data_IF_136957402937
#
_entry.id   IF_136957402937
#
_cell.length_a   1.000
_cell.length_b   1.000
_cell.length_c   1.000
_cell.angle_alpha   90.00
_cell.angle_beta   90.00
_cell.angle_gamma   90.00
#
_symmetry.space_group_name_H-M   'P 1'
#
loop_
_entity.id
_entity.type
_entity.pdbx_description
1 polymer ?
#
# COMPACT_ATOMS: atom_id res chain seq x y z
N UNK A 1 -50.80 19.94 -25.80
CA UNK A 1 -49.89 19.78 -26.28
C UNK A 1 -48.69 20.49 -26.27
N UNK A 2 -47.79 19.79 -25.68
CA UNK A 2 -46.91 18.71 -25.66
C UNK A 2 -45.84 19.56 -26.75
N UNK A 3 -44.47 20.00 -26.00
CA UNK A 3 -43.49 19.50 -26.53
C UNK A 3 -42.56 19.27 -25.43
N UNK A 4 -42.55 17.65 -25.42
CA UNK A 4 -40.94 17.31 -24.54
C UNK A 4 -40.22 17.07 -25.36
N UNK A 5 -38.77 18.38 -24.86
CA UNK A 5 -37.29 17.74 -25.49
C UNK A 5 -36.70 16.88 -24.70
N UNK A 6 -36.81 15.73 -24.88
CA UNK A 6 -35.81 14.43 -24.58
C UNK A 6 -34.36 14.59 -24.76
N UNK A 7 -33.59 15.01 -23.53
CA UNK A 7 -32.21 14.95 -24.06
C UNK A 7 -31.56 13.34 -23.59
N UNK A 8 -31.38 12.68 -24.59
CA UNK A 8 -30.85 11.42 -24.84
C UNK A 8 -29.10 11.63 -23.93
N UNK A 9 -29.51 10.83 -22.80
CA UNK A 9 -27.90 10.55 -22.50
C UNK A 9 -27.05 9.69 -22.99
N UNK A 10 -25.84 9.88 -23.44
CA UNK A 10 -25.20 9.07 -24.36
C UNK A 10 -25.02 8.16 -23.24
N UNK A 11 -24.39 6.58 -23.47
CA UNK A 11 -23.92 5.46 -22.65
C UNK A 11 -22.38 5.70 -22.45
N UNK A 12 -21.68 5.85 -21.32
CA UNK A 12 -20.64 5.65 -21.20
C UNK A 12 -19.64 5.02 -22.01
N UNK A 13 -18.76 4.72 -22.79
CA UNK A 13 -17.94 4.00 -23.31
C UNK A 13 -17.33 3.01 -22.42
N UNK A 14 -18.31 1.21 -23.05
CA UNK A 14 -17.78 0.15 -22.78
C UNK A 14 -16.06 -0.37 -22.86
N UNK A 15 -15.42 -0.70 -21.80
CA UNK A 15 -14.07 -1.23 -21.40
C UNK A 15 -14.08 -2.41 -21.70
N UNK A 16 -13.26 -2.41 -22.62
CA UNK A 16 -13.06 -3.96 -24.02
C UNK A 16 -12.69 -5.59 -22.98
N UNK A 17 -13.35 -6.50 -22.48
CA UNK A 17 -13.20 -7.39 -21.98
C UNK A 17 -12.26 -8.10 -23.13
N UNK A 18 -10.80 -8.31 -22.14
CA UNK A 18 -9.84 -9.00 -22.62
C UNK A 18 -9.96 -10.54 -22.07
N UNK A 19 -9.92 -11.45 -22.48
CA UNK A 19 -10.45 -12.42 -22.87
C UNK A 19 -8.78 -13.10 -22.90
N UNK A 20 -8.97 -14.07 -21.25
CA UNK A 20 -8.13 -14.62 -20.15
C UNK A 20 -8.12 -16.06 -21.41
N UNK A 21 -6.82 -16.85 -21.23
CA UNK A 21 -6.61 -18.28 -21.64
C UNK A 21 -6.79 -19.00 -20.53
N UNK A 22 -7.81 -19.90 -20.71
CA UNK A 22 -8.24 -20.95 -20.03
C UNK A 22 -6.97 -21.85 -19.15
N UNK A 23 -6.52 -21.43 -17.54
CA UNK A 23 -5.94 -22.59 -17.53
C UNK A 23 -6.45 -22.58 -15.94
N UNK A 24 -7.58 -23.36 -15.40
CA UNK A 24 -8.56 -24.08 -14.66
C UNK A 24 -7.78 -24.75 -13.39
N UNK A 25 -6.97 -24.07 -12.63
CA UNK A 25 -7.05 -24.05 -11.20
C UNK A 25 -7.80 -23.56 -10.72
N UNK A 26 -9.33 -23.83 -10.51
CA UNK A 26 -10.29 -23.29 -9.37
C UNK A 26 -9.66 -22.62 -8.33
N UNK A 27 -9.63 -21.44 -8.01
CA UNK A 27 -9.45 -21.07 -6.59
C UNK A 27 -10.04 -21.12 -5.17
N UNK A 28 -9.77 -21.36 -4.48
CA UNK A 28 -10.47 -21.89 -3.16
C UNK A 28 -11.81 -20.96 -3.16
N UNK A 29 -12.84 -21.39 -2.80
CA UNK A 29 -14.24 -20.65 -2.67
C UNK A 29 -13.78 -20.46 -1.16
N UNK A 30 -14.79 -18.94 -0.98
CA UNK A 30 -14.25 -18.21 0.05
C UNK A 30 -15.05 -19.44 1.49
N UNK A 31 -14.77 -19.37 2.65
CA UNK A 31 -15.44 -20.47 3.44
C UNK A 31 -15.90 -19.15 4.43
N UNK A 32 -17.19 -18.76 4.23
CA UNK A 32 -18.08 -18.04 4.70
C UNK A 32 -18.36 -18.35 5.77
N UNK A 33 -18.41 -19.26 6.26
CA UNK A 33 -18.99 -20.40 7.67
C UNK A 33 -18.02 -19.55 8.22
N UNK A 34 -16.61 -19.87 8.47
CA UNK A 34 -15.38 -19.47 8.89
C UNK A 34 -15.41 -18.27 9.06
N UNK A 35 -15.80 -17.23 7.99
CA UNK A 35 -15.66 -16.02 7.72
C UNK A 35 -17.21 -14.99 8.99
N UNK A 36 -17.81 -15.87 8.83
CA UNK A 36 -18.92 -15.36 9.87
C UNK A 36 -18.96 -15.36 11.08
N UNK A 37 -17.54 -16.92 11.48
CA UNK A 37 -17.14 -16.78 12.56
C UNK A 37 -15.78 -15.82 13.22
N UNK A 38 -15.12 -15.54 12.15
CA UNK A 38 -14.01 -14.58 12.07
C UNK A 38 -14.77 -13.19 12.66
N UNK A 39 -15.56 -12.40 12.16
CA UNK A 39 -16.29 -11.26 11.91
C UNK A 39 -16.68 -11.39 13.52
N UNK A 40 -17.90 -12.78 13.86
CA UNK A 40 -18.40 -12.49 15.19
C UNK A 40 -17.22 -12.97 16.51
N UNK A 41 -16.40 -13.40 16.18
CA UNK A 41 -15.68 -13.34 17.69
C UNK A 41 -14.07 -13.04 17.31
N UNK A 42 -13.47 -12.72 16.38
CA UNK A 42 -11.73 -12.57 16.12
C UNK A 42 -11.65 -10.90 15.99
N UNK A 43 -12.59 -10.63 15.30
CA UNK A 43 -12.40 -9.14 14.29
C UNK A 43 -12.30 -8.15 15.61
N UNK A 44 -11.25 -6.97 15.56
CA UNK A 44 -11.53 -6.27 16.59
C UNK A 44 -12.14 -5.06 16.13
N UNK A 45 -13.19 -4.84 16.12
CA UNK A 45 -14.57 -3.94 15.96
C UNK A 45 -14.08 -2.89 16.77
N UNK A 46 -14.41 -2.92 19.01
CA UNK A 46 -13.70 -2.09 19.51
C UNK A 46 -12.58 -1.26 19.11
N UNK A 47 -11.36 -1.41 18.65
CA UNK A 47 -11.05 -1.34 18.39
C UNK A 47 -10.23 -0.32 17.02
N UNK A 48 -10.89 -0.87 15.91
CA UNK A 48 -11.16 -0.14 14.85
C UNK A 48 -12.40 0.88 14.88
N UNK A 49 -13.55 0.83 15.61
CA UNK A 49 -14.11 1.75 15.99
C UNK A 49 -13.51 3.16 16.47
N UNK A 50 -12.49 2.95 17.64
CA UNK A 50 -12.02 3.66 18.77
C UNK A 50 -10.97 4.52 17.40
N UNK A 51 -10.06 4.00 16.38
CA UNK A 51 -9.05 4.25 15.23
C UNK A 51 -10.22 5.71 14.44
N UNK A 52 -10.99 4.71 13.98
CA UNK A 52 -11.82 5.71 12.85
C UNK A 52 -12.59 6.26 13.90
N UNK A 53 -13.09 6.38 14.89
CA UNK A 53 -14.03 7.75 15.45
C UNK A 53 -12.87 8.97 15.86
N UNK A 54 -11.55 8.46 16.15
CA UNK A 54 -10.62 9.38 17.11
C UNK A 54 -10.93 10.10 18.17
N UNK A 55 -11.62 8.98 19.02
CA UNK A 55 -12.50 9.67 20.48
C UNK A 55 -12.57 8.34 20.99
N UNK A 56 -13.11 8.44 22.39
CA UNK A 56 -13.56 7.51 23.27
C UNK A 56 -15.31 7.61 23.07
N UNK A 57 -15.84 8.54 22.90
CA UNK A 57 -17.21 8.53 22.96
C UNK A 57 -17.36 8.99 20.92
N UNK A 58 -18.72 8.14 20.71
CA UNK A 58 -19.52 8.18 19.52
C UNK A 58 -19.39 9.88 18.71
N UNK A 59 -19.04 9.89 17.48
CA UNK A 59 -18.79 11.03 17.17
C UNK A 59 -18.71 10.81 15.75
N UNK A 60 -18.81 12.22 15.31
CA UNK A 60 -18.83 12.12 13.57
C UNK A 60 -18.04 11.73 13.00
N UNK A 61 -16.67 11.56 13.32
CA UNK A 61 -15.94 10.91 12.69
C UNK A 61 -16.51 9.41 12.59
N UNK A 62 -16.93 9.09 12.98
CA UNK A 62 -17.56 7.47 12.85
C UNK A 62 -19.07 7.49 12.40
N UNK A 63 -19.75 7.99 12.48
CA UNK A 63 -21.32 8.46 12.05
C UNK A 63 -21.09 8.96 10.57
N UNK A 64 -20.98 9.80 10.50
CA UNK A 64 -20.46 10.36 8.87
C UNK A 64 -19.47 9.72 7.85
N UNK A 65 -18.50 8.61 7.99
CA UNK A 65 -17.61 7.54 7.58
C UNK A 65 -18.76 6.92 6.85
N UNK A 66 -18.14 6.66 5.34
CA UNK A 66 -18.38 6.13 4.66
C UNK A 66 -17.67 4.22 4.41
N UNK A 67 -18.67 3.43 4.77
CA UNK A 67 -18.21 2.10 4.50
C UNK A 67 -18.63 1.33 3.40
N UNK A 68 -18.14 0.70 2.59
CA UNK A 68 -18.32 0.14 1.12
C UNK A 68 -18.15 -1.64 2.10
N UNK A 69 -19.34 -2.30 1.32
CA UNK A 69 -19.30 -4.01 1.40
C UNK A 69 -19.30 -4.85 -0.47
N UNK A 70 -18.61 -5.32 -0.15
CA UNK A 70 -18.49 -6.27 -0.94
C UNK A 70 -19.00 -7.63 -0.72
N UNK A 71 -20.32 -7.95 -0.99
CA UNK A 71 -20.91 -9.83 -0.50
C UNK A 71 -20.47 -10.77 -1.72
N UNK A 72 -21.02 -11.88 -0.83
CA UNK A 72 -20.75 -12.98 -1.75
C UNK A 72 -21.42 -13.23 -3.38
N UNK A 73 -22.44 -12.49 -3.40
CA UNK A 73 -22.81 -12.30 -4.94
C UNK A 73 -22.81 -11.65 -6.14
N UNK A 74 -21.61 -10.69 -5.42
CA UNK A 74 -20.97 -9.63 -6.05
C UNK A 74 -21.77 -8.02 -5.92
N UNK A 75 -22.41 -8.57 -4.87
CA UNK A 75 -23.10 -6.73 -4.67
C UNK A 75 -22.09 -5.96 -3.58
N UNK A 76 -21.45 -4.94 -4.34
CA UNK A 76 -21.16 -3.86 -3.92
C UNK A 76 -22.05 -2.54 -3.11
N UNK A 77 -22.09 -2.59 -1.68
CA UNK A 77 -23.04 -1.43 -1.34
C UNK A 77 -22.19 -0.67 -0.71
N UNK A 78 -22.12 0.34 -1.52
CA UNK A 78 -21.31 1.64 -1.13
C UNK A 78 -22.35 2.50 -0.11
N UNK A 79 -21.81 3.71 0.65
CA UNK A 79 -22.52 4.60 1.37
C UNK A 79 -23.23 4.43 2.49
N UNK A 80 -22.86 3.13 3.39
CA UNK A 80 -23.00 2.96 4.80
C UNK A 80 -22.05 3.10 5.63
N UNK A 81 -23.18 3.73 6.76
CA UNK A 81 -22.54 4.59 8.15
C UNK A 81 -23.23 4.32 9.16
N UNK A 82 -22.26 4.23 10.28
CA UNK A 82 -23.20 3.21 11.63
C UNK A 82 -22.67 4.81 12.83
N UNK A 83 -23.90 4.86 13.35
CA UNK A 83 -23.74 5.65 14.49
C UNK A 83 -22.54 5.10 15.88
N UNK A 84 -22.60 3.96 16.18
CA UNK A 84 -21.96 3.45 17.01
C UNK A 84 -21.16 1.91 16.74
N UNK A 85 -20.14 1.56 17.39
CA UNK A 85 -19.69 0.34 17.83
C UNK A 85 -20.41 -0.85 17.13
N UNK A 86 -21.33 -1.26 17.68
CA UNK A 86 -22.40 -2.29 17.94
C UNK A 86 -23.52 -2.45 16.60
N UNK A 87 -23.72 -1.13 16.10
CA UNK A 87 -24.40 -1.36 14.36
C UNK A 87 -23.96 -1.50 13.89
N UNK A 88 -21.97 -1.09 13.65
CA UNK A 88 -21.09 -1.32 12.62
C UNK A 88 -21.29 -3.49 12.83
N UNK A 89 -20.98 -3.93 13.75
CA UNK A 89 -20.30 -5.30 14.45
C UNK A 89 -21.93 -6.06 13.89
N UNK A 90 -22.66 -5.46 14.27
CA UNK A 90 -24.30 -6.23 13.93
C UNK A 90 -24.49 -6.66 12.33
N UNK A 91 -24.18 -5.05 11.50
CA UNK A 91 -24.36 -4.72 10.23
C UNK A 91 -23.39 -6.12 9.38
N UNK A 92 -22.24 -6.11 9.83
CA UNK A 92 -21.16 -7.02 9.60
C UNK A 92 -21.46 -8.44 9.86
N UNK A 93 -21.89 -8.95 10.88
CA UNK A 93 -22.43 -10.68 11.37
C UNK A 93 -23.69 -10.88 10.05
N UNK A 94 -24.10 -9.56 10.14
CA UNK A 94 -25.62 -10.15 9.30
C UNK A 94 -25.42 -10.29 7.90
N UNK A 95 -24.10 -9.46 7.17
CA UNK A 95 -23.96 -9.12 5.86
C UNK A 95 -22.59 -10.68 5.52
N UNK A 96 -22.24 -10.59 6.39
CA UNK A 96 -20.75 -11.67 6.29
C UNK A 96 -20.24 -11.42 5.27
N UNK A 97 -19.92 -9.93 4.68
CA UNK A 97 -19.27 -9.40 3.51
C UNK A 97 -17.54 -9.92 3.51
N UNK A 98 -17.25 -10.39 2.28
CA UNK A 98 -16.48 -10.75 1.36
C UNK A 98 -14.93 -9.91 2.30
N UNK A 99 -15.36 -8.51 1.83
CA UNK A 99 -14.57 -7.49 2.67
C UNK A 99 -14.91 -5.91 2.48
N UNK A 100 -14.78 -5.34 3.49
CA UNK A 100 -15.17 -3.95 3.14
C UNK A 100 -14.19 -3.07 3.59
N UNK A 101 -14.37 -1.93 2.75
CA UNK A 101 -13.66 -0.56 2.64
C UNK A 101 -14.15 0.38 3.67
N UNK A 102 -13.20 1.44 4.07
CA UNK A 102 -13.07 2.74 4.31
C UNK A 102 -13.21 3.91 3.82
N UNK A 103 -14.14 4.08 3.94
CA UNK A 103 -13.97 5.77 3.33
C UNK A 103 -13.86 6.85 4.19
N UNK A 104 -14.22 7.90 3.24
CA UNK A 104 -14.54 9.34 3.99
C UNK A 104 -15.20 9.46 5.15
N UNK A 105 -14.75 10.78 6.21
CA UNK A 105 -15.73 11.48 7.16
C UNK A 105 -16.38 12.12 5.96
N UNK A 106 -17.63 12.34 5.98
CA UNK A 106 -18.35 13.46 5.29
C UNK A 106 -19.12 14.39 5.98
N UNK A 107 -19.71 15.47 5.00
CA UNK A 107 -20.47 16.42 5.73
C UNK A 107 -21.73 15.26 6.70
N UNK A 108 -22.05 15.07 6.41
CA UNK A 108 -23.59 14.34 6.78
C UNK A 108 -23.38 12.86 6.57
N UNK A 109 -24.38 11.98 7.28
CA UNK A 109 -24.42 10.89 7.45
C UNK A 109 -24.96 9.68 5.95
N UNK A 110 -23.41 9.25 4.85
CA UNK A 110 -23.60 8.32 3.94
C UNK A 110 -24.84 7.81 3.25
N UNK A 111 -25.47 7.39 4.51
CA UNK A 111 -26.90 6.39 4.10
C UNK A 111 -27.81 7.86 4.16
N UNK A 112 -27.46 8.88 4.38
CA UNK A 112 -28.93 9.67 4.19
C UNK A 112 -28.70 10.00 2.95
N UNK A 113 -27.79 10.01 2.22
CA UNK A 113 -27.10 10.80 0.94
C UNK A 113 -28.42 11.28 -0.09
N UNK A 114 -29.11 10.73 -0.07
CA UNK A 114 -30.56 10.04 -1.57
C UNK A 114 -31.12 11.84 -0.50
N UNK A 115 -31.15 11.92 0.64
CA UNK A 115 -32.23 13.24 1.15
C UNK A 115 -31.68 14.15 0.65
N UNK A 116 -30.11 14.42 0.53
CA UNK A 116 -29.49 15.80 0.38
C UNK A 116 -28.90 16.32 -0.98
N UNK A 117 -29.18 17.85 -1.11
CA UNK A 117 -28.69 18.26 -2.34
C UNK A 117 -27.08 17.50 -2.54
N UNK A 118 -26.18 17.50 -3.93
CA UNK A 118 -25.39 17.07 -3.95
C UNK A 118 -23.82 18.12 -3.49
N UNK A 119 -24.38 19.60 -3.80
CA UNK A 119 -23.75 20.33 -3.49
C UNK A 119 -23.63 20.41 -1.62
N UNK A 120 -23.89 19.96 -0.87
CA UNK A 120 -24.25 20.19 0.46
C UNK A 120 -23.45 18.37 0.81
N UNK A 121 -23.33 17.51 0.38
CA UNK A 121 -22.56 15.99 0.65
C UNK A 121 -21.61 15.82 0.04
N UNK A 122 -20.50 16.19 0.75
CA UNK A 122 -18.72 16.44 -0.10
C UNK A 122 -18.33 15.76 1.72
N UNK A 123 -16.98 14.99 0.96
CA UNK A 123 -15.95 14.55 1.65
C UNK A 123 -15.67 15.38 2.36
N UNK A 124 -15.34 15.37 3.99
CA UNK A 124 -14.69 16.29 4.54
C UNK A 124 -12.94 16.23 5.34
N UNK A 125 -12.84 14.51 5.79
CA UNK A 125 -11.79 14.29 6.35
C UNK A 125 -11.19 12.76 5.91
N UNK A 126 -10.42 12.42 5.91
CA UNK A 126 -9.90 11.05 5.50
C UNK A 126 -8.69 10.50 5.73
N UNK A 127 -8.08 9.31 6.91
CA UNK A 127 -6.78 9.36 6.56
C UNK A 127 -6.26 9.42 4.98
N UNK A 128 -4.65 9.69 5.24
CA UNK A 128 -4.04 9.89 4.20
C UNK A 128 -3.63 8.42 4.00
N UNK A 129 -3.64 8.02 2.47
CA UNK A 129 -3.17 6.63 2.48
C UNK A 129 -2.75 6.19 0.94
N UNK A 130 -1.95 4.97 1.19
CA UNK A 130 -1.03 4.95 0.27
C UNK A 130 -0.80 3.10 0.06
N UNK A 131 -0.86 2.85 -1.05
CA UNK A 131 -1.12 1.45 -1.73
C UNK A 131 0.14 1.37 -2.58
N UNK A 132 0.85 0.28 -2.31
CA UNK A 132 2.53 -0.53 -2.88
C UNK A 132 1.57 -1.65 -3.20
N UNK A 133 1.72 -2.41 -4.39
CA UNK A 133 1.56 -3.91 -5.29
C UNK A 133 2.53 -3.70 -5.45
N UNK A 134 2.89 -5.24 -5.45
CA UNK A 134 4.93 -6.17 -6.28
C UNK A 134 4.09 -5.86 -7.49
N UNK A 135 2.82 -5.78 -8.25
CA UNK A 135 2.84 -5.97 -9.62
C UNK A 135 3.78 -5.03 -10.86
N UNK A 136 3.36 -3.79 -10.07
CA UNK A 136 4.72 -3.01 -10.32
C UNK A 136 5.75 -2.78 -10.51
N UNK A 137 6.19 -4.18 -9.59
CA UNK A 137 7.68 -4.64 -9.50
C UNK A 137 8.30 -5.62 -10.93
N UNK A 138 7.33 -5.87 -11.63
CA UNK A 138 6.82 -7.43 -12.66
C UNK A 138 8.30 -7.17 -12.89
N UNK A 139 8.80 -5.96 -13.86
CA UNK A 139 9.92 -5.77 -14.22
C UNK A 139 11.28 -6.07 -14.00
N UNK A 140 11.42 -6.38 -12.92
CA UNK A 140 12.40 -6.17 -11.47
C UNK A 140 12.59 -7.61 -11.14
N UNK A 141 11.66 -8.54 -10.87
CA UNK A 141 11.42 -9.37 -10.32
C UNK A 141 11.56 -10.82 -11.24
N UNK A 142 11.82 -12.04 -10.95
CA UNK A 142 12.04 -12.99 -11.51
C UNK A 142 11.14 -14.28 -10.78
N UNK A 143 11.28 -14.29 -9.29
CA UNK A 143 11.44 -15.29 -8.66
C UNK A 143 9.21 -15.34 -8.56
N UNK A 144 8.82 -14.94 -9.14
CA UNK A 144 7.47 -14.98 -9.09
C UNK A 144 6.83 -13.80 -10.33
N UNK A 145 5.70 -13.89 -10.73
CA UNK A 145 4.74 -12.63 -11.65
C UNK A 145 3.41 -12.71 -11.16
N UNK A 146 2.98 -11.83 -11.63
CA UNK A 146 2.15 -11.34 -11.26
C UNK A 146 1.34 -11.21 -9.97
N UNK A 147 0.22 -11.95 -9.73
CA UNK A 147 -0.57 -11.95 -8.31
C UNK A 147 0.09 -13.04 -7.44
N UNK A 148 1.66 -13.71 -7.81
CA UNK A 148 1.78 -14.31 -6.63
C UNK A 148 3.46 -13.62 -6.31
N UNK A 149 3.71 -13.98 -4.52
CA UNK A 149 5.06 -13.04 -3.62
C UNK A 149 5.57 -14.34 -3.16
N UNK A 150 6.45 -13.73 -2.95
CA UNK A 150 7.80 -14.83 -2.13
C UNK A 150 8.55 -13.46 -1.24
N UNK A 151 9.00 -14.38 -0.04
CA UNK A 151 10.35 -13.55 0.79
C UNK A 151 11.57 -12.51 -0.09
N UNK A 152 11.88 -13.44 -1.34
CA UNK A 152 12.81 -12.86 -2.08
C UNK A 152 12.43 -11.36 -2.86
N UNK A 153 10.80 -11.40 -3.37
CA UNK A 153 10.50 -10.21 -4.31
C UNK A 153 9.85 -9.08 -3.07
N UNK A 154 9.45 -9.49 -1.98
CA UNK A 154 8.76 -9.21 -0.76
C UNK A 154 10.04 -7.95 -0.43
N UNK A 155 10.98 -7.79 -0.45
CA UNK A 155 11.96 -7.27 -0.16
C UNK A 155 11.79 -6.21 -1.70
N UNK A 156 11.22 -5.77 -2.11
CA UNK A 156 10.63 -4.40 -2.95
C UNK A 156 9.79 -4.01 -1.71
N UNK A 157 8.38 -4.51 -1.93
CA UNK A 157 7.86 -3.81 -0.51
C UNK A 157 8.42 -3.37 0.66
N UNK A 158 9.40 -4.23 1.67
CA UNK A 158 9.89 -3.85 2.38
C UNK A 158 11.01 -1.92 2.57
N UNK A 159 11.71 -2.32 1.24
CA UNK A 159 12.30 -1.43 0.68
C UNK A 159 11.20 0.04 0.68
N UNK A 160 10.33 -0.12 -0.39
CA UNK A 160 9.41 0.66 -0.30
C UNK A 160 8.36 1.45 1.04
N UNK A 161 8.36 0.26 1.60
CA UNK A 161 7.80 0.53 2.93
C UNK A 161 8.87 1.72 4.05
N UNK A 162 10.16 1.30 3.61
CA UNK A 162 11.22 2.25 4.46
C UNK A 162 11.10 3.87 4.07
N UNK A 163 11.54 3.73 2.43
CA UNK A 163 11.55 4.78 2.00
C UNK A 163 10.29 5.91 2.51
N UNK A 164 8.69 5.26 2.04
CA UNK A 164 7.42 6.17 2.03
C UNK A 164 7.56 6.45 3.44
N UNK A 165 7.65 5.54 4.70
CA UNK A 165 7.87 5.95 5.90
C UNK A 165 8.36 6.69 6.58
N UNK A 166 10.23 6.97 6.17
CA UNK A 166 11.13 7.68 6.11
C UNK A 166 10.58 9.21 6.05
N UNK A 167 10.40 9.10 4.28
CA UNK A 167 9.36 10.80 4.00
C UNK A 167 8.11 10.87 5.12
N UNK A 168 7.62 10.29 5.46
CA UNK A 168 6.30 10.78 6.44
C UNK A 168 6.85 11.54 7.75
N UNK A 169 7.75 10.35 8.13
CA UNK A 169 8.39 10.72 9.65
C UNK A 169 9.31 12.11 9.42
N UNK A 170 10.43 12.00 8.88
CA UNK A 170 11.19 12.64 8.51
C UNK A 170 10.77 14.32 8.14
N UNK A 171 10.16 13.90 6.96
CA UNK A 171 9.96 15.05 6.06
C UNK A 171 8.88 15.95 6.63
N UNK A 172 7.73 14.91 6.70
CA UNK A 172 6.59 15.90 6.54
C UNK A 172 5.87 15.53 8.43
N UNK A 173 6.55 15.02 9.44
CA UNK A 173 6.34 15.05 10.60
C UNK A 173 5.54 14.36 11.14
N UNK A 174 4.70 13.28 10.22
CA UNK A 174 3.73 12.52 10.42
C UNK A 174 4.15 11.53 11.88
N UNK A 175 3.30 11.20 12.82
CA UNK A 175 3.39 10.38 13.86
C UNK A 175 2.43 9.00 13.67
N UNK A 176 1.26 9.27 13.58
CA UNK A 176 0.48 7.66 13.45
C UNK A 176 0.00 7.44 12.13
N UNK A 177 1.21 6.52 11.80
CA UNK A 177 1.26 5.36 10.44
C UNK A 177 1.39 4.01 10.75
N UNK A 178 0.13 3.06 10.37
CA UNK A 178 0.33 2.25 10.21
C UNK A 178 -0.05 1.52 8.97
N UNK A 179 1.25 0.58 8.95
CA UNK A 179 1.44 -0.19 7.90
C UNK A 179 0.60 -1.42 8.20
N UNK A 180 -0.26 -1.76 7.01
CA UNK A 180 -1.11 -3.27 6.89
C UNK A 180 -0.54 -3.94 5.56
N UNK A 181 -0.80 -5.15 5.65
CA UNK A 181 -0.49 -6.19 4.53
C UNK A 181 -1.99 -6.19 3.90
N UNK A 182 -1.46 -6.01 2.70
CA UNK A 182 -3.29 -6.34 1.48
C UNK A 182 -3.90 -7.40 1.64
N UNK A 183 -3.26 -8.80 2.15
CA UNK A 183 -4.04 -9.94 2.33
C UNK A 183 -3.24 -11.00 0.95
N UNK A 184 -2.20 -10.34 0.51
CA UNK A 184 -1.59 -11.10 -1.12
C UNK A 184 -0.13 -10.35 -0.78
N UNK A 185 -0.25 -9.18 -1.77
CA UNK A 185 1.13 -9.31 -2.24
C UNK A 185 1.42 -7.55 -2.24
N UNK A 186 0.69 -6.61 -1.12
CA UNK A 186 1.15 -5.22 -1.26
C UNK A 186 0.95 -4.74 0.68
N UNK A 187 1.39 -3.86 0.15
CA UNK A 187 0.94 -2.74 2.06
C UNK A 187 0.32 -1.53 1.65
N UNK A 188 -0.66 -1.40 2.69
CA UNK A 188 -1.14 -0.57 2.78
C UNK A 188 -1.03 0.58 4.01
N UNK A 189 -0.58 1.97 3.87
CA UNK A 189 -0.31 2.68 5.02
C UNK A 189 -1.54 3.48 5.20
N UNK A 190 -1.54 4.12 6.45
CA UNK A 190 -3.10 5.13 6.90
C UNK A 190 -1.99 5.96 7.71
N UNK A 191 -2.26 6.94 7.13
CA UNK A 191 -1.83 7.67 8.14
C UNK A 191 -2.91 8.91 8.48
N UNK A 192 -2.52 8.58 10.05
CA UNK A 192 -4.15 9.01 11.32
C UNK A 192 -4.00 10.56 11.73
N UNK A 193 -2.20 10.86 11.34
CA UNK A 193 -2.49 12.39 12.06
C UNK A 193 -3.87 13.34 11.64
N UNK A 194 -3.90 14.10 12.30
CA UNK A 194 -5.12 15.30 12.24
C UNK A 194 -5.05 16.11 10.84
N UNK A 195 -3.79 16.51 11.17
CA UNK A 195 -3.07 17.18 9.82
C UNK A 195 -2.83 16.37 8.17
N UNK A 196 -2.76 15.30 8.60
CA UNK A 196 -2.87 14.46 7.47
C UNK A 196 -4.60 13.91 7.37
N UNK A 197 -5.41 13.96 8.30
CA UNK A 197 -6.71 13.71 7.78
C UNK A 197 -7.31 14.89 6.90
N UNK A 198 -6.77 16.23 7.39
CA UNK A 198 -7.34 17.30 6.97
C UNK A 198 -7.17 17.55 5.73
N UNK A 199 -6.28 16.86 5.00
CA UNK A 199 -5.73 17.25 3.54
C UNK A 199 -6.29 17.37 2.38
N UNK A 200 -6.86 18.39 1.56
CA UNK A 200 -7.16 18.63 0.67
C UNK A 200 -7.46 17.89 -0.50
N UNK A 201 -7.43 17.37 -1.69
CA UNK A 201 -6.94 16.44 -3.04
C UNK A 201 -5.41 17.09 -3.69
N UNK A 202 -5.42 18.23 -3.65
CA UNK A 202 -4.58 19.25 -4.09
C UNK A 202 -3.37 18.45 -3.12
N UNK A 203 -3.40 18.74 -1.64
CA UNK A 203 -2.22 18.89 -0.73
C UNK A 203 -1.95 17.37 -0.91
N UNK A 204 -2.62 16.40 -0.92
CA UNK A 204 -2.99 14.94 -1.36
C UNK A 204 -1.86 14.74 -2.04
N UNK A 205 -2.22 14.88 -3.28
CA UNK A 205 -1.63 14.97 -4.63
C UNK A 205 -0.22 15.76 -4.84
N UNK A 206 0.60 16.92 -4.01
CA UNK A 206 1.47 17.46 -3.45
C UNK A 206 2.39 16.22 -2.85
N UNK A 207 1.69 15.51 -1.88
CA UNK A 207 3.15 14.80 -1.00
C UNK A 207 3.02 13.08 -1.26
N UNK A 208 2.16 12.84 -2.43
CA UNK A 208 2.31 11.55 -3.49
C UNK A 208 2.96 12.08 -5.03
N UNK A 209 2.96 12.90 -5.01
CA UNK A 209 4.18 13.70 -6.30
C UNK A 209 5.78 13.28 -5.84
N UNK A 210 5.80 14.36 -4.40
CA UNK A 210 7.27 14.52 -3.16
C UNK A 210 7.25 12.96 -3.09
N UNK A 211 6.59 11.76 -2.88
CA UNK A 211 7.27 10.55 -2.49
C UNK A 211 7.70 9.76 -3.58
N UNK A 212 6.48 9.70 -4.26
CA UNK A 212 6.67 8.65 -5.46
C UNK A 212 8.19 9.34 -6.59
N UNK A 213 8.05 10.58 -6.50
CA UNK A 213 9.17 11.79 -7.45
C UNK A 213 9.62 11.02 -8.94
N UNK A 214 8.99 10.23 -9.29
CA UNK A 214 9.12 9.73 -10.53
C UNK A 214 8.04 9.00 -11.68
N UNK A 215 7.29 9.81 -10.99
CA UNK A 215 6.16 9.99 -11.43
C UNK A 215 5.18 8.91 -11.04
N UNK A 216 4.10 8.62 -11.54
CA UNK A 216 2.85 7.78 -10.77
C UNK A 216 3.16 5.96 -11.35
N UNK A 217 2.99 5.08 -10.93
CA UNK A 217 2.49 4.03 -11.37
C UNK A 217 1.81 3.73 -13.16
N UNK A 218 0.98 4.65 -13.23
CA UNK A 218 0.71 5.27 -14.23
C UNK A 218 1.17 6.07 -15.01
N UNK A 219 1.99 6.68 -14.97
CA UNK A 219 2.85 7.89 -16.01
C UNK A 219 4.34 6.25 -16.90
N UNK A 220 3.52 5.85 -17.99
CA UNK A 220 4.38 5.55 -18.73
C UNK A 220 5.56 5.96 -19.62
N UNK A 221 5.20 7.44 -19.43
CA UNK A 221 6.46 8.49 -19.86
C UNK A 221 7.98 8.44 -18.61
N UNK A 222 7.45 8.01 -17.42
CA UNK A 222 8.56 8.30 -17.11
C UNK A 222 9.32 7.14 -16.81
N UNK A 223 9.56 5.95 -17.81
CA UNK A 223 10.16 4.92 -18.40
C UNK A 223 11.69 5.74 -18.59
N UNK A 224 12.82 5.83 -17.92
CA UNK A 224 14.34 5.27 -18.13
C UNK A 224 14.91 6.09 -18.67
N UNK A 225 14.66 7.87 -19.21
CA UNK A 225 16.09 8.76 -19.71
C UNK A 225 15.42 9.96 -19.13
N UNK A 226 14.88 10.41 -18.21
CA UNK A 226 14.57 12.00 -17.45
C UNK A 226 15.43 12.05 -16.86
N UNK A 227 16.43 13.25 -17.43
CA UNK A 227 17.90 13.53 -16.46
C UNK A 227 17.22 14.10 -15.55
N UNK A 228 17.03 13.32 -13.95
CA UNK A 228 16.96 13.69 -12.72
C UNK A 228 17.73 14.91 -12.48
N UNK A 229 17.44 16.19 -12.28
CA UNK A 229 17.54 17.35 -11.91
C UNK A 229 19.31 16.77 -10.97
N UNK A 230 20.06 17.75 -11.10
CA UNK A 230 20.90 17.52 -10.48
C UNK A 230 21.80 18.89 -9.52
N UNK A 231 22.19 18.84 -8.19
CA UNK A 231 22.62 17.59 -7.16
C UNK A 231 20.95 17.03 -6.73
N UNK A 232 20.97 15.73 -6.74
CA UNK A 232 19.62 15.13 -6.58
C UNK A 232 18.70 15.69 -4.94
N UNK A 233 17.34 15.60 -4.91
CA UNK A 233 16.92 16.36 -3.75
C UNK A 233 17.08 16.01 -3.01
N UNK A 234 17.13 16.25 -1.60
CA UNK A 234 17.58 15.39 -0.27
C UNK A 234 16.98 14.06 -0.25
N UNK A 235 15.96 14.24 -0.25
CA UNK A 235 14.67 12.89 -0.77
C UNK A 235 15.36 11.38 -1.64
N UNK A 236 15.46 12.33 -2.58
CA UNK A 236 16.07 11.28 -3.31
C UNK A 236 17.42 10.72 -3.38
N UNK A 237 18.29 11.56 -2.49
CA UNK A 237 19.57 11.12 -2.41
C UNK A 237 19.27 10.07 -0.99
N UNK A 238 18.40 10.47 -0.21
CA UNK A 238 18.18 9.10 1.20
C UNK A 238 17.36 7.82 0.26
N UNK A 239 16.38 8.32 -0.48
CA UNK A 239 16.60 6.84 -1.34
C UNK A 239 17.14 6.23 -1.97
N UNK A 240 18.40 6.77 -2.64
CA UNK A 240 19.27 6.19 -3.31
C UNK A 240 20.17 5.34 -1.92
N UNK A 241 20.13 6.03 -0.95
CA UNK A 241 21.06 5.61 -0.16
C UNK A 241 20.89 4.52 0.16
N UNK A 242 19.12 4.00 0.87
CA UNK A 242 19.03 2.84 0.80
C UNK A 242 18.68 2.14 0.25
N UNK A 243 18.35 2.44 -0.86
CA UNK A 243 18.11 1.47 -1.90
C UNK A 243 19.56 0.49 -2.49
N UNK A 244 20.74 1.47 -2.23
CA UNK A 244 21.79 1.13 -2.64
C UNK A 244 22.61 -0.08 -1.53
N UNK A 245 22.11 -0.01 -0.64
CA UNK A 245 22.59 -0.67 0.58
C UNK A 245 21.63 -2.33 0.26
N UNK A 246 20.69 -2.75 -0.64
CA UNK A 246 20.21 -3.67 -0.28
C UNK A 246 20.44 -4.47 -2.31
N UNK A 247 20.60 -3.03 -2.90
CA UNK A 247 20.60 -2.92 -4.78
C UNK A 247 21.29 -4.71 -5.07
N UNK A 248 22.73 -5.13 -4.52
CA UNK A 248 23.56 -5.79 -4.79
C UNK A 248 22.86 -7.59 -4.28
N UNK A 249 22.27 -7.92 -3.15
CA UNK A 249 21.59 -8.72 -2.59
C UNK A 249 20.56 -8.61 -3.53
N UNK A 250 19.54 -7.94 -3.96
CA UNK A 250 18.28 -8.26 -4.39
C UNK A 250 18.14 -8.17 -5.97
N UNK A 251 19.09 -7.51 -6.35
CA UNK A 251 18.89 -7.14 -8.24
C UNK A 251 20.03 -7.80 -8.72
N UNK A 252 21.08 -7.97 -7.92
CA UNK A 252 22.42 -8.66 -9.09
C UNK A 252 22.41 -10.16 -8.75
N UNK A 253 22.08 -10.24 -7.43
CA UNK A 253 21.74 -11.81 -6.37
C UNK A 253 20.95 -12.65 -7.07
N UNK A 254 19.91 -12.17 -6.17
CA UNK A 254 18.70 -12.62 -6.09
C UNK A 254 17.55 -12.79 -7.49
N UNK A 255 17.33 -11.69 -7.75
CA UNK A 255 16.11 -11.36 -8.83
C UNK A 255 16.63 -11.64 -10.45
N UNK A 256 18.49 -11.17 -10.26
CA UNK A 256 19.20 -11.11 -11.73
C UNK A 256 18.36 -10.99 -13.06
N UNK A 257 17.32 -9.99 -12.85
CA UNK A 257 16.44 -9.16 -13.96
C UNK A 257 16.77 -8.56 -15.48
N UNK A 258 18.37 -8.74 -15.47
CA UNK A 258 19.31 -7.96 -16.96
C UNK A 258 19.91 -9.46 -17.42
N UNK A 259 19.90 -10.71 -16.57
CA UNK A 259 20.95 -11.87 -17.67
C UNK A 259 19.87 -12.01 -19.27
N UNK A 260 18.96 -11.73 -19.07
CA UNK A 260 17.92 -12.31 -20.49
C UNK A 260 18.08 -10.52 -21.56
N UNK A 261 17.84 -10.96 -22.83
CA UNK A 261 17.60 -9.88 -23.73
C UNK A 261 16.84 -8.61 -23.34
N UNK A 262 15.62 -8.99 -22.61
CA UNK A 262 14.95 -7.47 -22.74
C UNK A 262 15.58 -6.66 -21.32
N UNK A 263 15.96 -7.54 -20.37
CA UNK A 263 16.76 -6.61 -18.99
C UNK A 263 18.15 -6.29 -19.54
N UNK A 264 18.64 -7.12 -20.47
CA UNK A 264 19.77 -6.16 -21.00
C UNK A 264 19.59 -4.76 -22.05
N UNK A 265 18.61 -4.81 -22.49
CA UNK A 265 18.08 -3.76 -23.03
C UNK A 265 17.57 -2.75 -22.37
N UNK A 266 16.75 -2.70 -21.08
CA UNK A 266 16.73 -2.37 -20.33
C UNK A 266 17.69 -1.78 -19.68
N UNK A 267 18.91 -1.76 -19.23
CA UNK A 267 20.20 -1.75 -18.61
C UNK A 267 20.96 -0.67 -19.68
N UNK A 268 20.92 -1.34 -21.15
CA UNK A 268 21.38 -0.31 -21.64
C UNK A 268 20.78 1.05 -22.11
N UNK A 269 19.58 0.97 -21.67
CA UNK A 269 18.90 2.86 -21.95
C UNK A 269 19.27 3.31 -21.17
N UNK A 270 20.25 3.22 -20.15
CA UNK A 270 20.77 4.41 -19.47
C UNK A 270 21.84 4.38 -19.45
N UNK A 271 22.62 4.14 -20.43
CA UNK A 271 23.68 4.25 -20.88
C UNK A 271 23.89 5.53 -21.40
N UNK A 272 24.71 6.74 -21.09
CA UNK A 272 24.67 8.13 -22.00
C UNK A 272 25.75 8.14 -23.09
N UNK A 273 26.31 7.19 -23.02
CA UNK A 273 27.63 6.98 -23.91
C UNK A 273 27.57 6.04 -25.13
N UNK A 274 27.13 6.53 -26.36
CA UNK A 274 26.80 5.69 -27.32
C UNK A 274 28.02 4.35 -27.43
N UNK A 275 29.01 4.96 -27.54
CA UNK A 275 30.56 4.35 -28.04
C UNK A 275 30.26 2.70 -26.51
N UNK A 276 29.97 3.40 -25.74
CA UNK A 276 30.22 2.34 -24.32
C UNK A 276 29.07 1.53 -24.48
N UNK A 277 27.97 2.03 -24.81
CA UNK A 277 26.36 1.27 -24.86
C UNK A 277 26.48 0.03 -25.97
N UNK A 278 27.30 0.64 -27.23
CA UNK A 278 27.32 -0.30 -28.10
C UNK A 278 28.45 -1.50 -27.81
N UNK A 279 29.08 -0.92 -26.93
CA UNK A 279 30.46 -2.37 -26.85
C UNK A 279 29.98 -3.36 -25.92
N UNK A 280 29.06 -3.14 -24.98
CA UNK A 280 28.28 -3.37 -23.90
C UNK A 280 27.29 -4.25 -24.51
N UNK A 281 26.20 -3.90 -25.66
CA UNK A 281 25.61 -3.93 -26.74
C UNK A 281 26.17 -5.46 -27.44
N UNK A 282 27.38 -5.43 -27.97
CA UNK A 282 27.94 -6.33 -29.01
C UNK A 282 28.31 -7.42 -27.54
N UNK A 283 28.87 -7.13 -26.42
CA UNK A 283 29.57 -8.67 -25.59
C UNK A 283 28.83 -9.18 -24.82
N UNK A 284 27.54 -7.99 -24.84
CA UNK A 284 26.36 -8.96 -23.94
C UNK A 284 25.60 -9.84 -25.23
N UNK A 285 25.69 -9.42 -26.14
CA UNK A 285 24.89 -10.61 -27.19
C UNK A 285 25.94 -11.65 -27.74
N UNK A 286 27.15 -11.52 -27.49
CA UNK A 286 28.09 -12.81 -27.90
C UNK A 286 28.48 -13.69 -26.31
N UNK A 287 27.95 -13.26 -25.63
CA UNK A 287 27.21 -14.09 -24.10
C UNK A 287 26.37 -14.80 -24.05
N UNK A 288 25.52 -13.87 -24.53
CA UNK A 288 23.94 -14.25 -24.28
C UNK A 288 23.49 -14.28 -22.94
N UNK A 289 22.66 -14.75 -23.01
CA UNK A 289 22.13 -15.73 -21.03
C UNK A 289 23.27 -16.08 -20.20
N UNK A 290 24.38 -16.46 -20.56
CA UNK A 290 25.41 -16.54 -19.73
C UNK A 290 25.85 -15.46 -18.93
N UNK A 291 25.71 -14.43 -18.88
CA UNK A 291 26.26 -13.10 -18.06
C UNK A 291 24.63 -12.93 -17.53
N UNK A 292 25.59 -12.41 -16.05
CA UNK A 292 24.50 -12.68 -15.43
C UNK A 292 24.38 -10.94 -15.16
N UNK A 293 23.51 -10.39 -14.01
CA UNK A 293 22.73 -8.88 -13.99
C UNK A 293 24.31 -8.44 -12.89
N UNK A 294 25.17 -9.43 -12.07
CA UNK A 294 25.89 -9.02 -11.99
C UNK A 294 27.38 -8.84 -12.69
N UNK A 295 27.37 -9.71 -13.71
CA UNK A 295 28.50 -9.70 -14.50
C UNK A 295 28.43 -8.42 -15.58
N UNK A 296 26.90 -8.06 -16.05
CA UNK A 296 26.77 -6.99 -16.81
C UNK A 296 26.58 -5.64 -15.91
N UNK A 297 26.71 -5.33 -14.85
CA UNK A 297 26.96 -4.54 -14.01
C UNK A 297 28.32 -4.19 -14.02
N UNK A 298 29.02 -4.85 -13.37
CA UNK A 298 30.31 -4.96 -13.41
C UNK A 298 31.03 -4.51 -14.48
N UNK A 299 30.69 -5.15 -15.65
CA UNK A 299 30.85 -4.98 -17.14
C UNK A 299 30.76 -3.37 -17.40
N UNK A 300 29.96 -2.35 -17.07
CA UNK A 300 29.94 -1.09 -16.77
C UNK A 300 30.85 -0.83 -17.04
N UNK A 301 31.46 -0.86 -15.57
CA UNK A 301 32.77 0.08 -15.34
C UNK A 301 33.86 -0.94 -15.80
N UNK A 302 33.81 -2.25 -16.21
CA UNK A 302 35.37 -2.55 -17.28
C UNK A 302 35.61 -1.90 -18.28
N UNK A 303 34.49 -1.76 -19.07
CA UNK A 303 34.16 -1.57 -20.58
C UNK A 303 34.58 -0.06 -20.38
N UNK A 304 34.00 0.67 -19.67
CA UNK A 304 34.40 2.33 -19.60
C UNK A 304 35.77 2.45 -19.45
N UNK A 305 36.59 1.30 -18.10
CA UNK A 305 37.80 1.43 -18.02
C UNK A 305 38.65 1.47 -18.88
N UNK A 306 38.36 0.67 -19.80
CA UNK A 306 39.09 0.23 -21.13
C UNK A 306 39.37 1.27 -22.72
N UNK A 307 39.11 2.74 -22.27
CA UNK A 307 39.13 3.39 -23.08
C UNK A 307 38.68 3.31 -24.10
N UNK A 308 37.26 2.78 -24.32
CA UNK A 308 35.93 2.48 -25.09
C UNK A 308 35.72 3.93 -26.10
N UNK A 309 35.38 4.65 -25.25
CA UNK A 309 35.34 6.02 -25.18
C UNK A 309 36.27 7.39 -24.84
N UNK A 310 37.51 7.68 -25.83
CA UNK A 310 38.10 8.85 -25.22
C UNK A 310 37.59 9.41 -24.14
N UNK A 311 36.17 10.36 -24.79
CA UNK A 311 35.61 11.49 -24.07
C UNK A 311 34.33 10.90 -23.20
N UNK A 312 34.44 9.66 -22.41
CA UNK A 312 33.65 9.56 -21.64
C UNK A 312 33.01 10.24 -20.45
N UNK A 313 32.09 10.70 -20.41
CA UNK A 313 32.15 11.73 -19.10
C UNK A 313 31.74 10.45 -17.89
N UNK A 314 32.81 10.21 -17.01
CA UNK A 314 32.35 9.50 -15.80
C UNK A 314 31.77 9.67 -14.68
N UNK A 315 31.36 10.94 -14.45
CA UNK A 315 30.49 11.52 -13.64
C UNK A 315 29.01 10.90 -13.93
N UNK A 316 28.50 11.46 -15.67
CA UNK A 316 27.10 11.46 -15.88
C UNK A 316 27.27 9.70 -16.08
N UNK A 317 28.13 9.17 -15.96
CA UNK A 317 27.86 7.57 -16.05
C UNK A 317 27.56 7.12 -14.37
N UNK A 318 28.37 7.76 -13.57
CA UNK A 318 27.92 7.39 -12.28
C UNK A 318 26.16 7.44 -11.79
N UNK A 319 25.98 9.33 -12.28
CA UNK A 319 24.92 9.47 -11.84
C UNK A 319 23.68 8.76 -13.35
N UNK A 320 23.74 8.04 -14.20
CA UNK A 320 23.08 6.98 -14.82
C UNK A 320 22.93 5.55 -14.11
N UNK A 321 23.85 5.30 -13.24
CA UNK A 321 24.06 3.94 -12.46
C UNK A 321 23.46 4.31 -11.39
N UNK A 322 22.85 5.36 -11.05
CA UNK A 322 22.42 6.33 -9.64
C UNK A 322 21.17 5.58 -10.09
N UNK A 323 20.55 6.57 -11.80
CA UNK A 323 18.83 6.48 -12.05
C UNK A 323 18.57 4.73 -12.30
N UNK A 324 19.41 4.04 -12.51
CA UNK A 324 19.38 2.10 -12.24
C UNK A 324 18.44 2.37 -11.45
N UNK A 325 19.27 2.66 -10.10
CA UNK A 325 18.96 2.13 -8.75
C UNK A 325 17.57 2.51 -8.48
N UNK A 326 17.52 3.78 -8.53
CA UNK A 326 16.30 4.33 -8.27
C UNK A 326 14.97 4.10 -9.13
N UNK A 327 15.44 3.67 -10.30
CA UNK A 327 14.25 3.06 -11.25
C UNK A 327 13.21 1.73 -10.43
N UNK A 328 14.81 0.64 -10.21
CA UNK A 328 14.64 -0.12 -9.59
C UNK A 328 13.60 -0.23 -8.39
N UNK A 329 13.60 0.87 -7.40
CA UNK A 329 13.49 0.85 -5.96
C UNK A 329 12.81 1.80 -5.47
N UNK A 330 12.20 2.64 -6.48
CA UNK A 330 11.54 3.56 -5.64
C UNK A 330 10.04 3.08 -5.79
N UNK A 331 9.12 3.57 -4.72
CA UNK A 331 8.47 3.30 -4.42
C UNK A 331 7.40 3.61 -5.54
N UNK A 332 6.80 2.35 -6.01
CA UNK A 332 5.45 2.27 -7.40
C UNK A 332 4.11 2.95 -6.78
N UNK A 333 3.57 3.67 -6.07
CA UNK A 333 2.22 4.04 -5.51
C UNK A 333 1.12 4.10 -6.66
N UNK A 334 -0.17 3.34 -5.78
CA UNK A 334 -1.14 3.94 -6.87
C UNK A 334 -1.49 5.13 -6.17
N UNK A 335 -1.02 6.33 -7.39
CA UNK A 335 -1.51 7.33 -7.02
C UNK A 335 -3.21 7.66 -6.47
N UNK A 336 -3.79 6.75 -7.17
CA UNK A 336 -5.50 6.92 -7.73
C UNK A 336 -6.15 7.05 -5.68
N UNK A 337 -5.86 5.90 -5.73
CA UNK A 337 -5.81 5.63 -3.97
C UNK A 337 -5.78 6.91 -3.27
N UNK A 338 -4.98 7.27 -3.09
CA UNK A 338 -3.92 8.65 -2.61
C UNK A 338 -4.62 9.95 -2.56
N UNK A 339 -4.95 10.40 -3.97
CA UNK A 339 -5.18 11.69 -4.12
C UNK A 339 -6.40 12.28 -3.63
N UNK A 340 -7.44 11.36 -3.76
CA UNK A 340 -8.56 11.34 -3.45
C UNK A 340 -8.79 11.20 -2.03
N UNK A 341 -10.25 12.47 -1.54
CA UNK A 341 -10.15 12.25 -0.01
C UNK A 341 -11.69 11.38 -0.24
N UNK A 342 -12.34 11.01 -1.40
CA UNK A 342 -13.36 10.50 -1.53
C UNK A 342 -13.44 8.84 -1.18
N UNK A 343 -11.96 8.27 -1.61
CA UNK A 343 -11.13 6.96 -1.71
C UNK A 343 -11.34 6.24 -0.55
N UNK A 344 -11.84 4.81 -1.54
CA UNK A 344 -11.94 3.66 -0.35
C UNK A 344 -11.20 2.93 -0.85
N UNK A 345 -10.46 2.59 0.78
CA UNK A 345 -9.57 1.58 0.68
C UNK A 345 -10.11 0.03 1.68
N UNK A 346 -9.43 -0.94 1.34
CA UNK A 346 -9.67 -2.26 2.38
C UNK A 346 -9.55 -2.00 3.64
N UNK A 347 -10.71 -2.44 4.52
CA UNK A 347 -10.25 -2.13 6.40
C UNK A 347 -8.77 -3.15 6.46
N UNK A 348 -8.02 -2.82 7.41
CA UNK A 348 -7.30 -3.65 8.49
C UNK A 348 -8.58 -5.04 8.68
N UNK A 349 -7.71 -6.05 9.20
CA UNK A 349 -7.90 -7.03 9.41
C UNK A 349 -9.45 -7.59 8.45
N UNK A 350 -9.65 -7.67 7.34
CA UNK A 350 -10.66 -8.12 6.22
C UNK A 350 -9.36 -9.50 5.90
N UNK A 351 -10.16 -10.72 5.83
CA UNK A 351 -9.59 -11.68 5.21
C UNK A 351 -9.50 -11.64 3.26
N UNK A 352 -8.51 -11.47 2.90
CA UNK A 352 -8.70 -11.75 1.48
C UNK A 352 -9.01 -13.07 1.14
N UNK A 353 -10.04 -12.92 -0.07
CA UNK A 353 -10.84 -14.14 -0.29
C UNK A 353 -10.15 -14.95 -1.17
N UNK A 354 -9.18 -14.64 -1.86
CA UNK A 354 -8.32 -16.11 -2.63
C UNK A 354 -7.40 -16.67 -1.68
N UNK A 355 -6.53 -15.77 -0.98
CA UNK A 355 -5.55 -16.20 0.21
C UNK A 355 -6.17 -17.07 1.83
N UNK A 356 -7.20 -16.27 2.12
CA UNK A 356 -7.39 -16.85 3.10
C UNK A 356 -6.60 -16.00 4.28
N UNK A 357 -5.77 -15.47 3.96
CA UNK A 357 -4.90 -14.17 4.66
C UNK A 357 -5.46 -13.23 5.41
N UNK A 358 -5.56 -12.91 6.89
CA UNK A 358 -5.82 -11.69 6.94
C UNK A 358 -5.01 -10.47 6.74
N UNK A 359 -5.68 -9.19 7.00
CA UNK A 359 -4.97 -7.94 6.61
C UNK A 359 -4.19 -7.38 7.79
N UNK A 360 -3.11 -7.86 8.08
CA UNK A 360 -2.70 -7.48 9.96
C UNK A 360 -2.04 -6.61 9.36
N UNK A 361 -2.10 -5.69 10.70
CA UNK A 361 -0.68 -4.34 10.95
C UNK A 361 0.23 -4.87 10.89
N UNK A 362 1.25 -4.26 10.55
CA UNK A 362 2.67 -4.86 10.36
C UNK A 362 3.37 -4.02 11.41
N UNK A 363 4.35 -4.07 11.88
CA UNK A 363 5.51 -3.74 12.87
C UNK A 363 6.42 -2.79 12.01
N UNK A 364 6.44 -1.65 12.19
CA UNK A 364 7.48 -0.95 11.10
C UNK A 364 8.91 -0.51 12.76
N UNK A 365 9.85 -0.44 12.75
CA UNK A 365 10.65 -0.01 13.77
C UNK A 365 10.82 1.26 13.67
N UNK A 366 10.79 1.97 14.94
CA UNK A 366 10.56 2.95 14.89
C UNK A 366 11.65 4.02 14.69
N UNK A 367 12.95 3.30 14.86
CA UNK A 367 14.14 4.10 14.76
C UNK A 367 14.60 4.03 12.65
N UNK A 368 14.61 2.96 12.46
CA UNK A 368 15.51 2.37 11.21
C UNK A 368 14.34 2.23 10.37
N UNK A 369 13.00 2.68 10.38
CA UNK A 369 12.05 2.61 9.59
C UNK A 369 12.19 1.20 8.80
N UNK A 370 12.65 0.00 9.34
CA UNK A 370 12.43 -1.41 8.58
C UNK A 370 11.46 -2.03 8.55
N UNK A 371 11.13 -2.96 7.72
CA UNK A 371 9.25 -4.11 8.07
C UNK A 371 9.98 -5.19 8.18
N UNK A 372 9.80 -6.18 9.01
CA UNK A 372 10.65 -7.18 9.06
C UNK A 372 9.22 -8.11 8.98
N UNK A 373 8.04 -7.60 8.67
CA UNK A 373 7.05 -8.88 8.45
C UNK A 373 7.46 -9.38 6.70
N UNK A 374 7.12 -10.68 6.76
CA UNK A 374 7.29 -11.44 5.46
C UNK A 374 5.61 -12.30 5.43
N UNK A 375 5.10 -11.60 3.53
CA UNK A 375 4.05 -12.89 3.99
C UNK A 375 4.00 -14.43 4.12
N UNK A 376 4.67 -14.69 5.15
CA UNK A 376 4.84 -15.93 5.60
C UNK A 376 4.33 -15.90 6.97
N UNK A 377 4.72 -14.90 7.22
CA UNK A 377 4.27 -14.58 8.92
C UNK A 377 2.50 -14.10 9.01
N UNK A 378 1.81 -14.08 7.65
CA UNK A 378 0.89 -13.84 7.42
C UNK A 378 -0.23 -14.97 7.95
N UNK A 379 -1.25 -14.60 9.44
CA UNK A 379 -2.11 -15.58 9.69
C UNK A 379 -3.21 -16.18 8.38
N UNK A 380 -3.48 -16.90 8.48
CA UNK A 380 -5.40 -17.64 7.42
C UNK A 380 -5.64 -18.04 8.65
N UNK A 381 -7.28 -17.62 7.83
CA UNK A 381 -8.87 -17.83 8.73
C UNK A 381 -8.81 -19.10 9.18
N UNK A 382 -8.44 -20.33 8.58
CA UNK A 382 -8.67 -21.63 9.06
C UNK A 382 -7.80 -21.67 10.41
N UNK A 383 -6.38 -21.14 10.06
CA UNK A 383 -5.49 -21.27 11.35
C UNK A 383 -5.66 -20.63 12.79
N UNK A 384 -6.59 -19.68 12.41
CA UNK A 384 -7.35 -18.65 13.43
C UNK A 384 -8.14 -19.77 14.25
N UNK A 385 -9.55 -20.19 13.17
CA UNK A 385 -10.16 -21.02 13.96
C UNK A 385 -9.35 -22.13 14.62
N UNK A 386 -9.06 -23.18 13.95
CA UNK A 386 -8.06 -23.74 14.88
C UNK A 386 -7.44 -23.85 16.05
N UNK A 387 -6.82 -22.38 15.49
CA UNK A 387 -5.75 -21.86 17.43
C UNK A 387 -7.11 -22.18 18.09
N UNK A 388 -8.25 -21.40 17.64
CA UNK A 388 -9.22 -21.07 18.79
C UNK A 388 -9.20 -22.42 19.25
N UNK A 389 -10.50 -23.21 18.70
CA UNK A 389 -10.53 -25.08 18.99
C UNK A 389 -9.72 -25.40 19.81
N UNK A 390 -8.36 -25.74 19.55
CA UNK A 390 -7.33 -26.25 20.33
C UNK A 390 -7.06 -25.79 21.31
N UNK A 391 -7.11 -24.32 22.14
CA UNK A 391 -6.69 -23.63 23.06
C UNK A 391 -7.37 -24.08 24.49
N UNK A 392 -5.75 -25.11 24.92
CA UNK A 392 -6.05 -25.80 26.06
C UNK A 392 -6.25 -24.67 27.55
N UNK A 393 -6.35 -23.32 27.48
CA UNK A 393 -6.17 -22.45 28.57
C UNK A 393 -4.45 -22.25 28.56
N UNK A 394 -4.38 -20.69 29.51
CA UNK A 394 -3.30 -20.42 29.83
C UNK A 394 -2.50 -21.49 31.36
N UNK A 395 -1.63 -21.67 31.49
CA UNK A 395 -1.19 -22.50 32.64
C UNK A 395 -1.24 -21.56 33.92
N UNK A 396 -1.19 -20.28 33.78
CA UNK A 396 -1.56 -19.00 34.69
C UNK A 396 -2.93 -19.08 35.39
N UNK A 397 -3.99 -19.43 34.72
CA UNK A 397 -5.31 -19.07 34.89
C UNK A 397 -5.57 -17.96 34.74
N UNK A 398 -5.32 -16.95 33.93
CA UNK A 398 -5.72 -16.05 33.49
C UNK A 398 -6.71 -16.49 32.25
N UNK A 399 -7.77 -16.13 32.62
CA UNK A 399 -8.91 -16.34 31.42
C UNK A 399 -9.06 -14.82 30.72
N UNK A 400 -8.32 -15.20 29.72
CA UNK A 400 -8.21 -14.07 28.26
C UNK A 400 -10.03 -13.67 28.18
N UNK A 401 -9.88 -12.70 27.82
CA UNK A 401 -11.34 -11.57 27.72
C UNK A 401 -11.56 -11.90 26.40
N UNK A 402 -10.70 -11.67 25.42
CA UNK A 402 -10.98 -11.75 23.95
C UNK A 402 -10.67 -12.97 23.48
N UNK A 403 -11.73 -13.19 21.93
CA UNK A 403 -11.30 -14.83 21.31
C UNK A 403 -9.87 -14.62 20.74
N UNK A 404 -9.73 -13.34 20.37
CA UNK A 404 -8.28 -13.04 19.02
C UNK A 404 -7.22 -13.31 20.31
N UNK A 405 -7.20 -13.44 21.60
CA UNK A 405 -6.30 -13.54 22.48
C UNK A 405 -5.65 -14.98 22.57
N UNK A 406 -6.43 -16.07 22.04
CA UNK A 406 -6.33 -17.42 22.49
C UNK A 406 -5.66 -18.37 21.00
N UNK A 407 -5.62 -17.08 19.72
CA UNK A 407 -4.71 -17.59 18.33
C UNK A 407 -3.29 -16.38 18.43
N UNK A 408 -2.68 -16.92 17.12
CA UNK A 408 -1.87 -15.96 16.41
C UNK A 408 -2.23 -14.94 15.91
N UNK A 409 -3.17 -14.69 15.66
CA UNK A 409 -3.59 -13.18 15.20
C UNK A 409 -3.10 -12.05 16.16
N UNK A 410 -3.13 -12.64 17.79
CA UNK A 410 -3.03 -11.79 18.85
C UNK A 410 -1.39 -10.63 18.86
N UNK A 411 -0.96 -10.72 18.50
CA UNK A 411 0.72 -10.05 18.41
C UNK A 411 -0.09 -8.62 17.22
N UNK A 412 -0.75 -9.39 16.12
CA UNK A 412 -1.34 -8.41 15.33
C UNK A 412 -2.47 -7.14 15.59
N UNK A 413 -2.91 -7.96 16.59
CA UNK A 413 -3.92 -7.24 17.51
C UNK A 413 -3.28 -6.06 18.34
N UNK A 414 -2.09 -6.51 19.08
CA UNK A 414 -1.43 -5.83 19.88
C UNK A 414 -0.99 -4.83 18.86
N UNK A 415 0.36 -4.93 17.52
CA UNK A 415 0.40 -3.76 16.62
C UNK A 415 -0.20 -2.83 16.49
N UNK A 416 -1.92 -2.94 16.59
CA UNK A 416 -3.07 -2.39 16.60
C UNK A 416 -3.60 -1.61 17.63
N UNK A 417 -3.68 -2.02 18.59
CA UNK A 417 -3.93 -1.45 20.09
C UNK A 417 -2.39 0.04 20.15
N UNK A 418 -1.46 -0.44 20.08
CA UNK A 418 -0.08 0.21 20.34
C UNK A 418 0.05 1.63 19.17
N UNK A 419 -1.08 1.09 18.32
CA UNK A 419 -1.22 2.63 17.09
C UNK A 419 -1.97 3.06 17.92
N UNK A 420 -3.62 2.69 17.77
CA UNK A 420 -4.46 3.53 18.25
C UNK A 420 -4.43 4.21 19.65
N UNK A 421 -3.66 3.56 19.97
CA UNK A 421 -3.86 4.15 21.58
C UNK A 421 -2.91 5.74 22.05
N UNK A 422 -1.67 5.90 21.13
CA UNK A 422 -0.59 7.07 21.70
C UNK A 422 -1.89 8.30 20.30
N UNK A 423 -2.37 8.03 19.30
CA UNK A 423 -3.19 8.73 18.50
C UNK A 423 -4.50 8.93 19.01
N UNK A 424 -4.89 8.16 20.17
CA UNK A 424 -6.38 8.70 21.07
C UNK A 424 -5.98 9.66 21.55
N UNK A 425 -4.63 9.21 22.65
CA UNK A 425 -4.01 10.70 23.57
C UNK A 425 -3.42 11.43 23.06
N UNK A 426 -3.23 11.59 22.01
CA UNK A 426 -2.91 12.93 21.45
C UNK A 426 -4.19 13.42 20.99
N UNK A 427 -5.08 13.03 20.03
CA UNK A 427 -6.45 13.59 19.71
C UNK A 427 -7.20 14.32 21.36
N UNK A 428 -7.09 13.96 22.46
CA UNK A 428 -7.79 14.28 23.63
C UNK A 428 -6.70 14.92 24.37
N UNK A 429 -5.59 15.52 24.29
CA UNK A 429 -4.86 16.45 24.33
C UNK A 429 -5.46 17.94 23.33
N UNK A 430 -5.13 16.99 21.79
CA UNK A 430 -5.42 18.61 21.31
C UNK A 430 -7.08 19.06 21.39
N UNK A 431 -7.80 18.36 21.60
CA UNK A 431 -9.18 18.47 21.91
C UNK A 431 -9.33 19.89 23.66
N UNK A 432 -8.82 19.08 24.85
CA UNK A 432 -8.59 19.76 25.64
C UNK A 432 -7.78 21.04 25.59
N UNK A 433 -6.53 21.12 24.83
CA UNK A 433 -6.06 22.39 24.11
C UNK A 433 -6.80 23.52 23.75
N UNK A 434 -7.88 22.91 22.76
CA UNK A 434 -8.49 23.94 21.72
C UNK A 434 -9.44 24.48 22.42
N UNK A 435 -10.46 23.51 23.67
CA UNK A 435 -11.18 24.39 24.44
C UNK A 435 -10.85 25.35 24.95
N UNK A 436 -9.54 25.46 25.69
CA UNK A 436 -8.91 26.15 26.72
C UNK A 436 -8.71 27.27 26.26
N UNK A 437 -7.96 27.08 25.08
CA UNK A 437 -7.68 28.52 24.35
C UNK A 437 -9.39 29.03 23.82
N UNK A 438 -10.30 28.46 23.67
CA UNK A 438 -12.10 29.38 23.78
C UNK A 438 -12.26 30.13 24.81
N UNK A 439 -12.02 29.51 25.76
CA UNK A 439 -12.17 30.29 27.10
C UNK A 439 -11.95 31.45 27.49
N UNK A 440 -10.61 32.09 26.68
CA UNK A 440 -9.84 33.05 27.44
C UNK A 440 -10.12 34.37 26.01
N UNK A 441 -11.03 34.16 25.32
CA UNK A 441 -11.53 35.06 24.83
C UNK A 441 -12.98 35.90 25.00
#
# INVERSE_FOLDING_TARGET
MNDVMEQIEEPLPEIPETRQPETSVSAPEVDFEGLGLFYSRFFPFKTLHRWLNHSPRNGRDFAYREFAFTLRNGAYLRFNSFAEEREFKSRVDDLVPERFEIGAVYSHSPKDRKKLRKDVFKPVSKELVFDIDMDDYDKFRTCCSGASVCNKCWRYVQVAVKMVNSALKEDFGYKHIMWVFSGRRGAHAWVSDKKARDLNDRQRSTVVSYIAAFGDATDKSAAGNSSLRRPLHPHLQRCLDIATTVFNEVVLQTQDPWANEEGSKFLLAFIPDEKLRRALAEKWKKNGDSASSADKWSDIDKVASSGVSANLDTKRLVEAKQNVILTVFMPKLDGAVSRGTGHLLKSPFCIHPKTSNVCVPMDVDSHTHELLFTPEDCPKLQEIIDDFNNYEGDAQGTVSKHASDKTRLKPFVEVFDNFVEPLLKEEIERVKAANVGSMEF
#
